data_IF_541949184960
#
_entry.id   IF_541949184960
#
_cell.length_a   1.000
_cell.length_b   1.000
_cell.length_c   1.000
_cell.angle_alpha   90.00
_cell.angle_beta   90.00
_cell.angle_gamma   90.00
#
_symmetry.space_group_name_H-M   'P 1'
#
loop_
_entity.id
_entity.type
_entity.pdbx_description
1 polymer ?
#
# COMPACT_ATOMS: atom_id res chain seq x y z
N UNK A 1 -15.62 -2.75 10.13
CA UNK A 1 -14.39 -2.59 9.80
C UNK A 1 -13.64 -1.47 9.08
N UNK A 2 -13.13 -0.56 10.18
CA UNK A 2 -12.21 0.55 10.02
C UNK A 2 -11.05 0.90 9.05
N UNK A 3 -11.48 1.66 7.93
CA UNK A 3 -10.29 1.83 7.15
C UNK A 3 -9.11 2.69 7.82
N UNK A 4 -8.21 1.87 8.21
CA UNK A 4 -7.07 2.63 8.95
C UNK A 4 -6.15 3.62 8.01
N UNK A 5 -6.05 3.18 6.74
CA UNK A 5 -5.35 4.16 5.58
C UNK A 5 -5.29 3.76 3.80
N UNK A 6 -5.46 4.69 3.05
CA UNK A 6 -5.61 4.81 1.82
C UNK A 6 -4.23 5.46 1.69
N UNK A 7 -3.10 5.00 1.14
CA UNK A 7 -2.17 5.49 -0.25
C UNK A 7 -2.89 5.46 -1.45
N UNK A 8 -2.85 6.81 -2.09
CA UNK A 8 -2.79 6.58 -3.54
C UNK A 8 -1.44 7.30 -4.52
N UNK A 9 -0.88 6.34 -5.15
CA UNK A 9 0.35 6.21 -5.80
C UNK A 9 -0.35 6.87 -7.27
N UNK A 10 0.41 8.36 -7.52
CA UNK A 10 0.13 8.33 -9.01
C UNK A 10 1.57 8.36 -9.92
N UNK A 11 1.82 7.98 -10.50
CA UNK A 11 2.90 7.30 -11.43
C UNK A 11 3.01 8.02 -12.53
N UNK A 12 4.43 9.03 -12.72
CA UNK A 12 4.36 10.61 -13.29
C UNK A 12 5.33 10.25 -14.50
N UNK A 13 5.87 8.91 -14.25
CA UNK A 13 6.55 7.72 -15.34
C UNK A 13 6.24 6.65 -15.37
N UNK A 14 6.23 5.71 -16.62
CA UNK A 14 5.98 4.12 -16.55
C UNK A 14 6.66 3.35 -15.96
N UNK A 15 6.37 2.35 -15.46
CA UNK A 15 6.96 1.26 -15.15
C UNK A 15 7.42 -0.31 -15.23
N UNK A 16 7.96 -1.08 -15.77
CA UNK A 16 7.82 -2.40 -15.85
C UNK A 16 8.39 -3.22 -14.81
N UNK A 17 8.20 -4.58 -14.34
CA UNK A 17 8.70 -5.50 -13.90
C UNK A 17 10.53 -5.41 -13.34
N UNK A 18 10.82 -5.61 -12.82
CA UNK A 18 12.52 -4.75 -11.78
C UNK A 18 12.65 -3.18 -12.13
N UNK A 19 11.77 -2.53 -12.37
CA UNK A 19 11.91 -1.24 -12.41
C UNK A 19 11.72 -0.12 -10.73
N UNK A 20 12.06 -1.62 -9.41
CA UNK A 20 11.33 -0.94 -8.41
C UNK A 20 10.03 -0.76 -8.48
N UNK A 21 9.19 -1.90 -8.96
CA UNK A 21 7.81 -1.73 -9.25
C UNK A 21 7.24 -2.16 -7.48
N UNK A 22 6.03 -1.51 -7.32
CA UNK A 22 4.77 -1.99 -6.69
C UNK A 22 4.58 -3.66 -6.81
N UNK A 23 4.67 -4.70 -5.63
CA UNK A 23 4.01 -5.72 -5.69
C UNK A 23 3.07 -5.72 -4.34
N UNK A 24 1.85 -6.56 -5.08
CA UNK A 24 1.19 -6.56 -3.74
C UNK A 24 0.71 -7.83 -4.01
N UNK A 25 -0.34 -8.52 -2.64
CA UNK A 25 -0.88 -9.65 -2.48
C UNK A 25 -2.37 -9.11 -2.18
N UNK A 26 -3.23 -9.47 -3.41
CA UNK A 26 -4.86 -9.05 -3.46
C UNK A 26 -5.38 -9.84 -2.57
N UNK A 27 -5.89 -9.32 -1.50
CA UNK A 27 -6.77 -9.77 -0.74
C UNK A 27 -6.51 -9.98 0.31
N UNK A 28 -5.20 -9.84 0.54
CA UNK A 28 -4.64 -9.81 1.68
C UNK A 28 -4.98 -8.83 2.77
N UNK A 29 -5.55 -8.10 2.52
CA UNK A 29 -6.05 -6.86 3.69
C UNK A 29 -7.24 -6.80 4.00
N UNK A 30 -8.11 -8.11 3.93
CA UNK A 30 -9.08 -8.59 4.85
C UNK A 30 -8.58 -9.62 5.97
N UNK A 31 -7.29 -10.15 6.09
CA UNK A 31 -6.27 -11.05 7.32
C UNK A 31 -5.78 -9.98 8.38
N UNK A 32 -5.69 -8.71 7.90
CA UNK A 32 -4.98 -7.58 9.04
C UNK A 32 -4.15 -8.34 9.70
N UNK A 33 -3.07 -8.98 9.08
CA UNK A 33 -1.82 -9.58 10.13
C UNK A 33 -0.91 -8.29 10.25
N UNK A 34 -0.37 -7.78 11.14
CA UNK A 34 0.43 -7.05 10.90
C UNK A 34 2.16 -7.86 11.45
N UNK A 35 2.13 -9.00 11.16
CA UNK A 35 3.17 -9.88 11.77
C UNK A 35 3.37 -10.68 10.52
N UNK A 36 3.12 -10.08 8.88
CA UNK A 36 3.32 -11.02 8.07
C UNK A 36 4.90 -10.30 7.51
N UNK A 37 5.66 -10.83 7.81
CA UNK A 37 7.52 -10.27 6.96
C UNK A 37 7.62 -12.28 6.89
N UNK A 38 7.88 -11.69 5.54
CA UNK A 38 9.16 -12.68 4.81
C UNK A 38 10.20 -12.10 3.94
N UNK A 39 11.53 -12.55 3.78
CA UNK A 39 12.37 -12.08 3.09
C UNK A 39 12.52 -12.33 1.59
N UNK A 40 12.04 -13.39 1.09
CA UNK A 40 11.68 -13.59 -0.42
C UNK A 40 10.26 -14.00 -0.70
N UNK A 41 10.17 -13.67 -1.67
CA UNK A 41 8.42 -14.02 -2.52
C UNK A 41 7.94 -15.75 -2.39
N UNK A 42 9.07 -16.18 -2.77
CA UNK A 42 8.77 -17.72 -2.04
C UNK A 42 8.41 -18.02 -0.80
N UNK A 43 9.40 -17.36 0.01
CA UNK A 43 9.20 -17.76 1.63
C UNK A 43 7.46 -17.34 1.78
N UNK A 44 7.52 -16.42 1.15
CA UNK A 44 5.81 -15.63 1.37
C UNK A 44 4.83 -16.74 1.10
N UNK A 45 4.81 -17.20 -0.15
CA UNK A 45 3.97 -18.19 -0.99
C UNK A 45 3.88 -19.65 0.43
N UNK A 46 5.20 -19.91 0.49
CA UNK A 46 4.95 -21.15 1.30
C UNK A 46 5.22 -20.95 2.58
N UNK A 47 4.45 -19.63 3.29
CA UNK A 47 4.27 -19.58 4.25
C UNK A 47 3.22 -19.23 4.80
N UNK A 48 2.78 -17.30 4.66
CA UNK A 48 1.99 -17.06 5.20
C UNK A 48 0.54 -16.53 3.84
N UNK A 49 0.67 -16.51 3.23
CA UNK A 49 0.05 -16.83 1.96
C UNK A 49 -0.82 -17.96 1.51
N UNK A 50 0.12 -19.31 1.77
CA UNK A 50 0.13 -21.00 1.12
C UNK A 50 -1.31 -21.27 1.69
N UNK A 51 -1.96 -21.30 2.29
CA UNK A 51 -3.46 -21.43 2.84
C UNK A 51 -4.02 -20.54 2.32
N UNK A 52 -4.45 -19.17 2.05
CA UNK A 52 -4.67 -18.72 2.11
C UNK A 52 -5.78 -18.09 0.58
N UNK A 53 -7.50 -17.89 0.45
CA UNK A 53 -7.72 -17.63 -0.24
C UNK A 53 -8.43 -16.25 -0.14
N UNK A 54 -8.89 -15.53 -1.23
CA UNK A 54 -9.45 -14.35 -1.46
C UNK A 54 -11.08 -14.55 -0.72
N UNK A 55 -11.48 -13.82 0.46
CA UNK A 55 -12.87 -14.02 1.14
C UNK A 55 -14.22 -14.01 -0.27
N UNK A 56 -13.91 -13.46 -0.66
CA UNK A 56 -14.94 -12.53 -1.76
C UNK A 56 -15.17 -13.90 -3.19
N UNK A 57 -14.26 -14.18 -3.85
CA UNK A 57 -13.54 -14.94 -4.74
C UNK A 57 -13.37 -16.19 -5.03
N UNK A 58 -13.15 -16.59 -3.53
CA UNK A 58 -12.46 -18.34 -3.57
C UNK A 58 -11.04 -18.73 -4.41
N UNK A 59 -10.29 -17.60 -4.53
CA UNK A 59 -9.09 -17.82 -5.21
C UNK A 59 -7.75 -17.79 -4.06
N UNK A 60 -7.05 -18.75 -4.32
CA UNK A 60 -5.93 -18.41 -3.65
C UNK A 60 -5.11 -16.91 -3.65
N UNK A 61 -4.67 -16.61 -2.53
CA UNK A 61 -3.54 -15.57 -2.94
C UNK A 61 -2.11 -16.06 -3.79
N UNK A 62 -1.97 -14.64 -3.79
CA UNK A 62 -0.83 -14.78 -5.07
C UNK A 62 0.19 -13.32 -4.95
N UNK A 63 0.77 -13.23 -5.04
CA UNK A 63 1.83 -11.53 -5.60
C UNK A 63 1.70 -11.53 -6.49
N UNK A 64 1.64 -10.25 -6.99
CA UNK A 64 1.37 -9.57 -8.43
C UNK A 64 2.44 -8.17 -8.49
N UNK A 65 3.13 -8.14 -9.12
CA UNK A 65 3.93 -7.16 -9.71
C UNK A 65 2.75 -6.32 -10.36
N UNK A 66 3.03 -4.58 -9.97
CA UNK A 66 2.29 -3.57 -10.64
C UNK A 66 3.28 -3.59 -11.72
N UNK A 67 2.83 -3.41 -13.08
CA UNK A 67 3.17 -2.96 -14.40
C UNK A 67 2.32 -1.66 -15.03
N UNK A 68 2.61 -0.63 -15.27
CA UNK A 68 1.84 0.58 -15.67
C UNK A 68 2.47 1.65 -16.54
N UNK A 69 1.73 2.25 -17.32
CA UNK A 69 2.24 3.15 -18.09
C UNK A 69 1.81 4.56 -17.79
N UNK A 70 2.97 5.46 -17.67
CA UNK A 70 2.74 6.70 -17.16
C UNK A 70 1.58 7.34 -17.35
N UNK A 71 1.12 8.32 -16.42
CA UNK A 71 0.13 8.67 -15.51
C UNK A 71 -1.02 7.68 -15.09
N UNK A 72 -0.49 6.13 -14.79
CA UNK A 72 -1.12 5.66 -14.00
C UNK A 72 -1.17 5.74 -12.15
N UNK A 73 -2.52 5.90 -11.94
CA UNK A 73 -3.01 6.28 -10.47
C UNK A 73 -3.68 4.77 -9.94
N UNK A 74 -2.83 4.35 -8.93
CA UNK A 74 -2.91 3.31 -8.51
C UNK A 74 -3.73 3.96 -6.43
N UNK A 75 -4.69 3.17 -6.31
CA UNK A 75 -5.43 2.74 -4.82
C UNK A 75 -5.14 1.70 -4.52
N UNK A 76 -4.52 2.27 -3.13
CA UNK A 76 -4.38 0.79 -2.12
C UNK A 76 -4.53 1.33 -0.63
N UNK A 77 -4.96 0.42 0.05
CA UNK A 77 -5.33 0.35 1.39
C UNK A 77 -3.94 -0.72 1.88
N UNK A 78 -2.99 0.58 2.95
CA UNK A 78 -1.90 0.08 3.56
C UNK A 78 -2.15 -1.35 3.95
N UNK A 79 -3.19 -1.39 4.50
CA UNK A 79 -3.52 -3.27 5.26
C UNK A 79 -3.26 -4.50 4.00
N UNK A 80 -3.11 -3.79 2.90
CA UNK A 80 -2.91 -5.01 1.80
C UNK A 80 -1.54 -5.63 1.88
N UNK A 81 -1.06 -6.63 1.97
CA UNK A 81 0.54 -7.14 2.37
C UNK A 81 1.31 -6.31 0.52
N UNK A 82 2.22 -5.75 1.00
CA UNK A 82 2.98 -4.94 -0.48
C UNK A 82 4.66 -4.65 -0.14
N UNK A 83 5.22 -4.73 -1.48
CA UNK A 83 6.74 -4.54 -0.97
C UNK A 83 7.05 -3.44 -2.14
N UNK A 84 8.02 -3.29 -2.33
CA UNK A 84 8.49 -2.90 -3.91
C UNK A 84 9.97 -4.09 -4.17
N UNK A 85 9.63 -4.61 -5.41
CA UNK A 85 10.32 -4.97 -6.75
C UNK A 85 12.06 -4.44 -6.93
N UNK A 86 13.33 -5.18 -6.18
CA UNK A 86 14.28 -4.71 -6.39
C UNK A 86 14.35 -4.02 -7.87
N UNK A 87 15.37 -3.11 -7.60
CA UNK A 87 15.72 -2.44 -8.90
C UNK A 87 16.69 -3.34 -10.12
N UNK A 88 16.39 -3.19 -10.82
CA UNK A 88 17.59 -3.95 -12.07
C UNK A 88 18.45 -2.72 -12.33
N UNK A 89 19.75 -3.25 -12.14
CA UNK A 89 21.00 -2.53 -12.74
C UNK A 89 20.07 -1.65 -14.26
N UNK A 90 20.88 -0.21 -14.19
CA UNK A 90 20.15 0.42 -15.53
C UNK A 90 18.50 0.63 -15.56
N UNK A 91 17.76 0.06 -14.82
CA UNK A 91 16.57 0.37 -14.74
C UNK A 91 16.04 1.77 -14.99
N UNK A 92 15.20 2.65 -15.90
CA UNK A 92 15.25 4.08 -15.82
C UNK A 92 14.23 4.70 -14.05
N UNK A 93 14.46 5.96 -14.10
CA UNK A 93 14.14 6.42 -12.89
C UNK A 93 12.68 6.34 -12.57
N UNK A 94 11.84 5.80 -12.05
CA UNK A 94 10.57 5.63 -11.70
C UNK A 94 10.15 7.07 -10.41
N UNK A 95 9.39 7.77 -11.18
CA UNK A 95 8.57 8.67 -10.16
C UNK A 95 7.13 8.79 -10.36
N UNK A 96 7.16 8.55 -8.90
CA UNK A 96 5.84 8.42 -8.18
C UNK A 96 5.85 9.35 -6.88
N UNK A 97 4.57 9.88 -6.99
CA UNK A 97 4.10 10.61 -6.49
C UNK A 97 3.03 10.21 -4.96
N UNK A 98 3.18 10.18 -3.72
CA UNK A 98 2.43 9.06 -2.81
C UNK A 98 1.67 10.28 -2.03
N UNK A 99 0.11 10.08 -1.84
CA UNK A 99 -0.41 10.80 -1.17
C UNK A 99 -1.21 9.89 0.01
N UNK A 100 -0.66 9.72 1.42
CA UNK A 100 -1.38 8.91 2.13
C UNK A 100 -2.43 9.70 3.09
N UNK A 101 -3.48 9.04 2.84
CA UNK A 101 -4.79 9.49 3.65
C UNK A 101 -5.13 8.48 5.27
N UNK A 102 -5.32 8.72 5.95
CA UNK A 102 -5.81 8.41 7.16
C UNK A 102 -7.26 8.46 7.53
N UNK A 103 -8.00 7.42 8.09
CA UNK A 103 -9.25 7.44 9.05
C UNK A 103 -8.78 8.40 10.45
N UNK A 104 -9.19 9.58 10.70
CA UNK A 104 -9.33 10.90 11.49
C UNK A 104 -9.44 10.27 13.01
N UNK A 105 -10.12 8.76 12.75
CA UNK A 105 -10.60 8.03 13.84
C UNK A 105 -9.58 7.99 15.43
N UNK A 106 -9.77 7.13 16.27
CA UNK A 106 -8.81 7.16 17.09
C UNK A 106 -6.92 7.59 16.83
N UNK A 107 -5.93 8.12 17.06
CA UNK A 107 -4.75 8.10 16.78
C UNK A 107 -4.47 6.43 16.65
N UNK A 108 -3.76 6.09 15.78
CA UNK A 108 -3.13 4.89 14.93
C UNK A 108 -1.56 4.52 15.99
N UNK A 109 -1.49 3.48 16.31
CA UNK A 109 0.16 2.86 16.81
C UNK A 109 1.44 3.31 15.98
N UNK A 110 0.74 3.62 14.61
CA UNK A 110 1.62 3.90 13.55
C UNK A 110 2.77 5.62 14.09
N UNK A 111 3.90 5.19 14.47
CA UNK A 111 4.81 6.30 15.39
C UNK A 111 5.46 7.61 14.46
N UNK A 112 5.35 6.76 13.04
CA UNK A 112 5.95 7.82 11.63
C UNK A 112 5.38 9.27 11.32
N UNK A 113 3.94 9.23 11.66
CA UNK A 113 3.22 10.87 11.83
C UNK A 113 3.31 10.96 13.31
N UNK A 114 4.25 12.53 13.33
CA UNK A 114 4.27 13.19 14.42
C UNK A 114 2.59 13.72 14.87
N UNK A 115 2.73 14.26 16.35
CA UNK A 115 1.65 14.18 16.51
C UNK A 115 1.48 16.27 16.44
N UNK A 116 2.75 16.50 15.92
CA UNK A 116 2.67 17.78 15.27
C UNK A 116 1.85 18.31 13.71
N UNK A 117 1.97 17.04 13.16
CA UNK A 117 0.96 16.89 12.06
C UNK A 117 -0.19 16.20 11.88
N UNK A 118 -0.91 15.45 12.88
CA UNK A 118 -2.18 14.62 13.63
C UNK A 118 -2.71 16.04 13.96
N UNK A 119 -2.80 16.86 14.08
CA UNK A 119 -3.47 18.27 14.84
C UNK A 119 -3.31 18.93 14.56
N UNK A 120 -2.44 19.51 13.61
CA UNK A 120 -2.43 20.63 12.40
C UNK A 120 -3.98 20.66 11.92
N UNK A 121 -5.27 21.83 12.15
CA UNK A 121 -5.91 22.48 11.30
C UNK A 121 -5.01 22.96 9.82
N UNK A 122 -5.21 22.05 9.22
CA UNK A 122 -4.46 22.78 7.55
C UNK A 122 -5.50 24.35 7.35
N UNK A 123 -4.78 25.62 7.75
CA UNK A 123 -5.86 26.81 7.49
C UNK A 123 -6.45 26.85 5.85
N UNK A 124 -7.53 26.76 5.92
CA UNK A 124 -8.76 26.81 4.69
C UNK A 124 -8.91 25.23 4.39
N UNK A 125 -8.63 24.52 4.89
CA UNK A 125 -9.15 23.02 5.32
C UNK A 125 -10.39 22.63 6.26
N UNK A 126 -10.75 23.35 7.48
CA UNK A 126 -11.15 23.58 8.25
C UNK A 126 -12.74 22.71 8.36
N UNK A 127 -13.29 23.03 7.10
CA UNK A 127 -14.48 22.20 6.55
C UNK A 127 -14.19 21.15 6.51
N UNK A 128 -13.38 20.30 5.95
CA UNK A 128 -12.56 19.12 5.76
C UNK A 128 -12.77 18.53 7.13
N UNK A 129 -12.44 19.27 8.26
CA UNK A 129 -11.83 18.59 9.69
C UNK A 129 -13.34 18.44 10.21
N UNK A 130 -14.36 19.22 9.51
CA UNK A 130 -15.94 18.66 10.62
C UNK A 130 -16.54 17.49 9.87
N UNK A 131 -16.16 16.77 8.95
CA UNK A 131 -16.57 15.63 8.24
C UNK A 131 -16.67 14.30 9.19
N UNK A 132 -15.87 14.92 10.18
CA UNK A 132 -15.05 13.29 11.17
C UNK A 132 -15.83 13.39 12.39
#
# INVERSE_FOLDING_TARGET
>A
PHLGFVRIFFYVSGFAKGDGNLKVVPGSHHFRDPHIHADSDEELLESWIADKVHPQTGKSLGIVDLEAPAGTVALMWTHAAHAVHPRKDESSTRWCVVYAYRNPGRPSGARWITEAFENKAIPGAEGLMSLY
#
